data_IF_108332947185
#
_entry.id   IF_108332947185
#
_cell.length_a   1.000
_cell.length_b   1.000
_cell.length_c   1.000
_cell.angle_alpha   90.00
_cell.angle_beta   90.00
_cell.angle_gamma   90.00
#
_symmetry.space_group_name_H-M   'P 1'
#
loop_
_entity.id
_entity.type
_entity.pdbx_description
1 polymer ?
#
# COMPACT_ATOMS: atom_id res chain seq x y z
N UNK A 1 -10.64 -40.21 -17.48
CA UNK A 1 -10.52 -39.56 -16.07
C UNK A 1 -10.15 -41.49 -15.77
N UNK A 2 -9.38 -41.20 -14.93
CA UNK A 2 -8.86 -42.77 -14.22
C UNK A 2 -9.87 -43.18 -12.78
N UNK A 3 -10.04 -44.01 -13.15
CA UNK A 3 -10.54 -44.51 -11.55
C UNK A 3 -9.32 -45.67 -10.82
N UNK A 4 -9.12 -44.67 -9.46
CA UNK A 4 -8.10 -44.56 -8.95
C UNK A 4 -8.19 -46.10 -7.52
N UNK A 5 -7.02 -47.18 -7.80
CA UNK A 5 -6.75 -47.97 -6.45
C UNK A 5 -6.56 -47.21 -5.16
N UNK A 6 -7.01 -47.55 -4.33
CA UNK A 6 -5.84 -46.71 -3.55
C UNK A 6 -4.32 -46.75 -3.05
N UNK A 7 -3.94 -47.63 -3.56
CA UNK A 7 -2.20 -47.43 -3.93
C UNK A 7 -2.06 -46.15 -5.41
N UNK A 8 -2.98 -46.07 -5.81
CA UNK A 8 -2.50 -44.73 -6.87
C UNK A 8 -2.89 -43.73 -6.84
N UNK A 9 -3.61 -43.42 -5.32
CA UNK A 9 -4.27 -42.25 -4.94
C UNK A 9 -2.67 -41.43 -4.18
N UNK A 10 -2.35 -42.09 -3.70
CA UNK A 10 -1.05 -41.49 -2.79
C UNK A 10 0.19 -40.96 -3.87
N UNK A 11 0.03 -41.85 -5.14
CA UNK A 11 1.78 -41.64 -6.04
C UNK A 11 0.64 -40.33 -6.77
N UNK A 12 -0.47 -39.89 -7.00
CA UNK A 12 -0.87 -39.24 -7.43
C UNK A 12 -0.93 -37.48 -6.16
N UNK A 13 -1.10 -37.84 -5.25
CA UNK A 13 -0.81 -36.73 -4.06
C UNK A 13 0.54 -36.21 -4.62
N UNK A 14 1.49 -37.05 -4.43
CA UNK A 14 2.65 -37.02 -4.31
C UNK A 14 3.34 -36.13 -5.72
N UNK A 15 2.67 -37.04 -6.84
CA UNK A 15 2.80 -36.08 -8.17
C UNK A 15 2.60 -34.79 -8.31
N UNK A 16 1.49 -34.10 -7.82
CA UNK A 16 0.77 -33.09 -8.14
C UNK A 16 1.03 -31.87 -7.11
N UNK A 17 1.86 -32.57 -5.57
CA UNK A 17 2.05 -31.58 -4.61
C UNK A 17 3.76 -31.82 -4.40
N UNK A 18 4.86 -32.82 -4.53
CA UNK A 18 5.76 -32.58 -4.15
C UNK A 18 7.04 -32.56 -5.65
N UNK A 19 5.76 -33.10 -6.91
CA UNK A 19 6.94 -32.75 -8.28
C UNK A 19 7.57 -31.36 -8.37
N UNK A 20 9.03 -31.71 -8.87
CA UNK A 20 9.37 -29.92 -9.10
C UNK A 20 8.89 -29.26 -10.09
N UNK A 21 8.24 -30.13 -11.29
CA UNK A 21 7.57 -29.63 -12.29
C UNK A 21 6.43 -29.44 -11.82
N UNK A 22 5.59 -29.26 -10.79
CA UNK A 22 4.22 -29.32 -10.07
C UNK A 22 3.97 -27.12 -10.03
N UNK A 23 5.30 -26.97 -9.46
CA UNK A 23 5.47 -25.31 -8.88
C UNK A 23 4.50 -25.43 -8.15
N UNK A 24 4.76 -24.08 -6.82
CA UNK A 24 4.49 -23.92 -6.14
C UNK A 24 2.77 -22.92 -6.34
N UNK A 25 2.03 -23.26 -6.95
CA UNK A 25 0.96 -23.17 -7.11
C UNK A 25 -0.18 -23.19 -5.92
N UNK A 26 -0.74 -21.64 -6.09
CA UNK A 26 -1.63 -21.64 -5.22
C UNK A 26 -2.75 -23.07 -5.00
N UNK A 27 -3.24 -23.17 -4.04
CA UNK A 27 -4.17 -24.35 -3.98
C UNK A 27 -5.14 -24.60 -4.77
N UNK A 28 -6.43 -23.14 -4.84
CA UNK A 28 -7.12 -23.68 -6.45
C UNK A 28 -6.96 -23.92 -7.47
N UNK A 29 -5.22 -23.60 -8.17
CA UNK A 29 -4.68 -24.13 -9.03
C UNK A 29 -4.50 -25.46 -8.78
N UNK A 30 -3.87 -25.89 -7.98
CA UNK A 30 -4.06 -27.46 -8.00
C UNK A 30 -4.94 -28.43 -8.02
N UNK A 31 -5.90 -27.84 -7.04
CA UNK A 31 -7.86 -28.24 -7.29
C UNK A 31 -7.90 -28.75 -8.54
N UNK A 32 -7.49 -27.61 -9.48
CA UNK A 32 -8.43 -27.57 -10.86
C UNK A 32 -7.19 -28.69 -11.58
N UNK A 33 -6.07 -28.55 -11.70
CA UNK A 33 -5.50 -29.73 -11.88
C UNK A 33 -5.47 -31.25 -11.72
N UNK A 34 -5.98 -31.38 -10.45
CA UNK A 34 -6.03 -33.02 -10.26
C UNK A 34 -7.46 -33.32 -10.36
N UNK A 35 -8.73 -32.17 -10.52
CA UNK A 35 -10.08 -32.34 -11.14
C UNK A 35 -10.02 -32.84 -12.68
N UNK A 36 -8.75 -32.45 -13.25
CA UNK A 36 -8.43 -32.80 -14.71
C UNK A 36 -8.29 -34.01 -15.24
N UNK A 37 -7.24 -34.88 -13.89
CA UNK A 37 -6.62 -35.97 -14.04
C UNK A 37 -7.17 -37.26 -13.30
N UNK A 38 -7.65 -36.62 -12.43
CA UNK A 38 -8.01 -38.10 -11.29
C UNK A 38 -9.06 -37.93 -10.74
N UNK A 39 -9.79 -39.09 -10.42
CA UNK A 39 -10.87 -39.22 -9.32
C UNK A 39 -11.27 -40.32 -8.74
N UNK A 40 -11.43 -39.90 -7.80
CA UNK A 40 -11.84 -40.68 -6.08
C UNK A 40 -12.93 -40.11 -5.51
N UNK A 41 -13.88 -40.98 -4.60
CA UNK A 41 -14.82 -40.33 -3.97
C UNK A 41 -14.43 -39.42 -2.84
N UNK A 42 -13.35 -39.00 -2.03
CA UNK A 42 -12.74 -38.14 -1.36
C UNK A 42 -11.84 -37.19 -1.69
N UNK A 43 -11.73 -37.37 -3.32
CA UNK A 43 -10.23 -36.72 -3.63
C UNK A 43 -10.17 -35.31 -3.71
N UNK A 44 -10.79 -34.45 -3.31
CA UNK A 44 -10.48 -33.35 -2.88
C UNK A 44 -10.10 -32.97 -1.19
N UNK A 45 -11.21 -33.63 -0.75
CA UNK A 45 -10.50 -33.57 0.79
C UNK A 45 -8.97 -34.22 0.74
N UNK A 46 -9.05 -35.48 0.77
CA UNK A 46 -7.25 -36.23 0.45
C UNK A 46 -6.67 -35.38 0.25
N UNK A 47 -6.17 -34.70 -0.83
CA UNK A 47 -5.32 -33.27 -1.53
C UNK A 47 -5.54 -32.33 -0.96
N UNK A 48 -6.43 -32.08 -0.10
CA UNK A 48 -6.37 -30.67 1.07
C UNK A 48 -5.90 -31.16 2.12
N UNK A 49 -5.96 -32.38 2.71
CA UNK A 49 -5.17 -32.71 4.43
C UNK A 49 -3.61 -33.23 3.71
N UNK A 50 -3.65 -33.77 2.52
CA UNK A 50 -2.05 -33.72 1.77
C UNK A 50 -1.33 -32.57 1.79
N UNK A 51 -1.82 -31.48 1.29
CA UNK A 51 -1.34 -30.25 1.31
C UNK A 51 -1.10 -29.69 2.43
N UNK A 52 -1.78 -29.62 4.09
CA UNK A 52 -2.14 -29.37 4.74
C UNK A 52 -0.52 -29.93 5.82
N UNK A 53 -0.57 -31.58 5.10
CA UNK A 53 0.82 -31.93 6.02
C UNK A 53 2.15 -31.86 5.66
N UNK A 54 2.19 -30.39 4.80
CA UNK A 54 3.06 -29.53 4.08
C UNK A 54 3.64 -28.66 4.94
N UNK A 55 4.65 -28.58 6.04
CA UNK A 55 5.24 -27.31 6.18
C UNK A 55 5.36 -26.21 5.04
N UNK A 56 5.99 -26.81 4.03
CA UNK A 56 6.60 -25.78 2.64
C UNK A 56 5.81 -25.59 2.21
N UNK A 57 4.23 -26.04 1.98
CA UNK A 57 3.27 -26.27 1.12
C UNK A 57 2.26 -24.54 2.13
N UNK A 58 2.15 -24.67 3.53
CA UNK A 58 1.51 -23.80 4.39
C UNK A 58 2.57 -22.53 4.20
N UNK A 59 4.01 -22.59 4.57
CA UNK A 59 4.81 -21.37 4.52
C UNK A 59 4.75 -21.01 3.17
N UNK A 60 4.68 -21.05 2.15
CA UNK A 60 4.55 -20.97 0.48
C UNK A 60 3.44 -20.03 0.39
N UNK A 61 2.14 -20.78 1.39
CA UNK A 61 1.01 -20.75 0.81
C UNK A 61 0.15 -19.82 2.09
N UNK A 62 0.96 -18.61 2.39
CA UNK A 62 0.64 -18.24 3.39
C UNK A 62 -0.49 -17.31 2.82
N UNK A 63 -1.69 -17.19 3.36
CA UNK A 63 -3.09 -16.87 3.04
C UNK A 63 -3.00 -15.26 3.27
N UNK A 64 -3.07 -14.76 1.60
CA UNK A 64 -2.79 -13.30 1.70
C UNK A 64 -4.37 -12.83 3.17
N UNK A 65 -3.66 -12.79 4.09
CA UNK A 65 -4.77 -12.79 5.49
C UNK A 65 -5.13 -11.32 5.42
N UNK A 66 -6.39 -11.66 5.38
CA UNK A 66 -7.52 -10.68 5.27
C UNK A 66 -7.52 -10.23 3.70
N UNK A 67 -9.32 -10.76 3.29
CA UNK A 67 -9.34 -9.80 2.53
C UNK A 67 -8.93 -8.05 2.66
N UNK A 68 -8.49 -7.26 2.20
CA UNK A 68 -8.39 -5.98 2.06
C UNK A 68 -9.41 -5.25 2.71
N UNK A 69 -9.22 -4.66 3.56
CA UNK A 69 -10.70 -4.17 4.39
C UNK A 69 -11.44 -3.35 3.55
N UNK A 70 -13.00 -3.20 4.14
CA UNK A 70 -13.55 -2.66 2.88
C UNK A 70 -12.64 -0.88 2.37
N UNK A 71 -12.48 -1.06 1.16
CA UNK A 71 -12.47 0.36 0.89
C UNK A 71 -13.10 1.96 1.16
N UNK A 72 -12.26 1.83 2.05
CA UNK A 72 -12.29 3.24 2.66
C UNK A 72 -13.28 4.76 1.09
N UNK A 73 -14.53 4.80 0.94
CA UNK A 73 -14.90 5.68 -0.11
C UNK A 73 -14.63 6.87 0.36
N UNK A 74 -13.39 7.67 0.40
CA UNK A 74 -13.49 9.11 0.12
C UNK A 74 -14.27 9.74 -0.26
N UNK A 75 -15.38 10.47 0.24
CA UNK A 75 -16.08 11.70 -0.19
C UNK A 75 -15.38 12.08 -1.57
N UNK A 76 -16.05 12.13 -2.76
CA UNK A 76 -15.64 13.27 -3.93
C UNK A 76 -15.54 14.99 -3.21
N UNK A 77 -14.95 15.41 -3.46
CA UNK A 77 -14.46 16.87 -3.66
C UNK A 77 -15.76 18.01 -3.93
N UNK A 78 -16.39 18.49 -3.76
CA UNK A 78 -16.81 19.47 -4.36
C UNK A 78 -16.64 21.04 -4.93
N UNK A 79 -15.44 21.17 -4.65
CA UNK A 79 -14.19 22.40 -4.62
C UNK A 79 -13.04 21.98 -5.08
N UNK A 80 -12.09 22.19 -5.93
CA UNK A 80 -10.82 22.67 -5.96
C UNK A 80 -10.46 22.49 -4.81
N UNK A 81 -9.29 21.63 -4.79
CA UNK A 81 -8.05 22.09 -3.32
C UNK A 81 -8.71 21.67 -2.10
N UNK A 82 -10.01 21.06 -2.14
CA UNK A 82 -10.40 20.43 -1.06
C UNK A 82 -9.76 19.75 -0.05
N UNK A 83 -10.22 18.53 -0.98
CA UNK A 83 -9.46 17.15 -0.63
C UNK A 83 -7.91 17.20 -2.24
N UNK A 84 -6.66 16.91 -0.92
CA UNK A 84 -5.35 16.42 -2.22
C UNK A 84 -4.96 15.26 -1.33
N UNK A 85 -4.16 14.48 -2.41
CA UNK A 85 -3.28 13.40 -2.25
C UNK A 85 -1.47 14.08 -1.84
N UNK A 86 -0.85 13.60 -0.95
CA UNK A 86 0.60 13.85 -1.27
C UNK A 86 1.13 12.53 -0.84
N UNK A 87 2.39 12.38 -1.70
CA UNK A 87 2.80 11.59 -1.81
C UNK A 87 4.63 11.94 -2.28
N UNK A 88 5.48 11.07 -1.76
CA UNK A 88 6.93 11.39 -1.97
C UNK A 88 8.12 10.29 -2.71
N UNK A 89 8.46 11.14 -3.33
CA UNK A 89 9.43 10.07 -4.37
C UNK A 89 11.05 10.40 -4.12
N UNK A 90 11.96 9.77 -2.90
CA UNK A 90 12.85 10.07 -2.65
C UNK A 90 14.15 9.11 -4.10
N UNK A 91 15.27 9.49 -3.54
CA UNK A 91 16.07 8.45 -4.04
C UNK A 91 16.23 8.86 -5.49
N UNK A 92 15.66 10.07 -5.78
CA UNK A 92 16.31 10.77 -7.17
C UNK A 92 17.75 10.90 -7.21
N UNK A 93 18.08 10.98 -8.97
CA UNK A 93 19.81 11.78 -9.04
C UNK A 93 19.48 13.14 -9.02
N UNK A 94 20.30 13.49 -7.80
CA UNK A 94 20.59 14.85 -7.70
C UNK A 94 20.68 15.85 -8.85
N UNK A 95 19.82 16.74 -9.29
CA UNK A 95 19.52 17.25 -9.82
C UNK A 95 19.51 18.96 -10.01
N UNK A 96 19.83 19.99 -11.12
CA UNK A 96 20.03 21.09 -10.94
C UNK A 96 20.88 21.80 -9.55
N UNK A 97 21.01 23.49 -9.76
CA UNK A 97 22.35 23.98 -8.92
C UNK A 97 22.18 23.68 -7.46
N UNK A 98 21.13 23.33 -6.93
CA UNK A 98 20.34 22.88 -5.59
C UNK A 98 20.60 21.51 -5.55
N UNK A 99 20.84 21.10 -6.11
CA UNK A 99 21.19 19.48 -6.07
C UNK A 99 20.05 18.43 -5.37
N UNK A 100 18.80 18.76 -6.05
CA UNK A 100 17.48 18.28 -5.06
C UNK A 100 17.21 16.46 -5.83
N UNK A 101 17.19 16.04 -4.77
CA UNK A 101 17.44 14.73 -5.13
C UNK A 101 15.50 13.48 -4.47
N UNK A 102 14.89 14.40 -4.02
CA UNK A 102 13.39 13.97 -4.12
C UNK A 102 12.42 14.88 -4.77
N UNK A 103 11.38 14.29 -4.37
CA UNK A 103 9.91 15.13 -5.10
C UNK A 103 9.21 15.07 -4.42
N UNK A 104 8.44 15.98 -4.25
CA UNK A 104 7.13 15.80 -3.34
C UNK A 104 5.97 16.46 -4.07
N UNK A 105 4.93 15.72 -4.40
CA UNK A 105 3.97 15.87 -5.31
C UNK A 105 2.80 15.70 -4.81
N UNK A 106 1.96 16.95 -4.68
CA UNK A 106 0.49 17.21 -3.92
C UNK A 106 -0.18 17.26 -5.21
N UNK A 107 -1.44 16.53 -5.22
CA UNK A 107 -2.58 16.08 -6.54
C UNK A 107 -4.03 16.79 -5.67
N UNK A 108 -4.53 17.47 -6.33
CA UNK A 108 -6.04 18.17 -6.17
C UNK A 108 -7.08 16.62 -6.60
N UNK A 109 -7.85 16.20 -5.48
CA UNK A 109 -8.42 15.29 -6.36
C UNK A 109 -9.64 15.75 -7.00
N UNK A 110 -10.07 17.08 -6.98
CA UNK A 110 -10.89 17.51 -7.39
C UNK A 110 -10.40 17.60 -9.04
N UNK A 111 -9.58 18.59 -9.65
CA UNK A 111 -9.37 19.18 -10.64
C UNK A 111 -8.13 17.91 -11.38
N UNK A 112 -7.89 16.73 -10.69
CA UNK A 112 -6.29 16.07 -10.74
C UNK A 112 -5.28 16.86 -11.21
N UNK A 113 -5.23 17.85 -10.67
CA UNK A 113 -4.30 19.07 -11.44
C UNK A 113 -2.74 18.80 -9.99
N UNK A 114 -1.80 17.97 -10.77
CA UNK A 114 -0.28 18.02 -9.80
C UNK A 114 0.10 19.18 -10.18
N UNK A 115 1.09 19.45 -7.99
CA UNK A 115 1.80 20.35 -8.03
C UNK A 115 3.30 19.52 -7.52
N UNK A 116 4.59 19.62 -8.69
CA UNK A 116 5.79 19.47 -8.03
C UNK A 116 6.45 20.16 -7.06
N UNK A 117 6.61 19.43 -5.81
CA UNK A 117 7.92 20.42 -5.15
C UNK A 117 9.08 19.30 -4.97
N UNK A 118 10.47 20.33 -5.70
CA UNK A 118 11.75 19.55 -5.35
C UNK A 118 12.50 20.21 -4.04
N UNK A 119 12.74 18.87 -3.37
CA UNK A 119 13.25 18.99 -2.08
C UNK A 119 14.12 18.10 -1.80
N UNK A 120 15.35 18.16 -0.47
CA UNK A 120 15.97 16.92 0.02
C UNK A 120 15.44 15.73 0.62
N UNK A 121 15.77 15.00 0.69
CA UNK A 121 15.28 13.36 1.15
C UNK A 121 15.93 13.75 2.73
N UNK A 122 16.77 14.38 3.32
CA UNK A 122 16.74 14.78 4.46
C UNK A 122 15.74 15.78 5.37
N UNK A 123 15.13 16.36 4.53
CA UNK A 123 14.17 17.39 4.82
C UNK A 123 12.98 16.43 5.61
N UNK A 124 13.36 17.64 7.35
CA UNK A 124 11.93 17.25 8.24
C UNK A 124 10.97 17.71 7.79
N UNK A 125 9.60 17.01 8.76
CA UNK A 125 8.45 17.29 8.52
C UNK A 125 7.91 18.62 8.59
N UNK A 126 8.91 19.52 9.18
CA UNK A 126 8.63 21.03 9.16
C UNK A 126 9.12 21.92 8.36
N UNK A 127 10.44 21.10 7.77
CA UNK A 127 10.62 21.83 6.49
C UNK A 127 9.96 21.74 5.57
N UNK A 128 8.74 20.36 5.10
CA UNK A 128 8.34 19.75 4.88
C UNK A 128 6.77 21.10 4.50
N UNK A 129 6.30 21.07 5.26
CA UNK A 129 5.08 22.05 5.93
C UNK A 129 5.66 23.73 5.28
N UNK A 130 6.94 23.84 5.73
CA UNK A 130 7.48 25.77 5.37
C UNK A 130 7.27 25.47 3.95
N UNK A 131 7.98 24.43 3.32
CA UNK A 131 7.89 24.23 1.64
C UNK A 131 6.34 24.63 1.04
N UNK A 132 5.18 23.79 1.72
CA UNK A 132 3.98 24.13 0.97
C UNK A 132 3.50 24.70 1.54
N UNK A 133 3.92 25.27 2.61
CA UNK A 133 3.44 26.96 2.87
C UNK A 133 3.38 28.07 1.98
N UNK A 134 4.85 28.05 1.36
CA UNK A 134 5.41 29.05 1.01
C UNK A 134 5.25 29.01 -0.42
N UNK A 135 4.69 28.05 -0.77
CA UNK A 135 4.69 27.64 -2.27
C UNK A 135 3.59 27.00 -3.17
N UNK A 136 2.80 26.31 -2.08
CA UNK A 136 1.71 26.17 -1.99
C UNK A 136 0.11 26.57 -1.93
N UNK A 137 0.18 27.11 -0.82
CA UNK A 137 -1.19 28.38 -0.22
C UNK A 137 -1.51 28.74 -0.54
N UNK A 138 -0.33 29.76 -0.93
CA UNK A 138 -0.33 31.19 -1.93
C UNK A 138 -1.49 30.66 -3.23
N UNK A 139 -1.39 29.81 -3.58
CA UNK A 139 -1.96 29.72 -4.95
C UNK A 139 -3.08 28.66 -5.30
N UNK A 140 -3.57 28.22 -3.55
CA UNK A 140 -4.22 27.16 -3.47
C UNK A 140 -5.70 26.99 -2.68
N UNK A 141 -4.62 27.70 -1.51
CA UNK A 141 -5.67 28.38 -0.21
C UNK A 141 -5.56 27.23 0.73
N UNK A 142 -6.09 26.52 1.98
CA UNK A 142 -6.06 25.88 3.01
C UNK A 142 -6.95 24.51 2.42
N UNK A 143 -5.93 23.38 2.27
CA UNK A 143 -6.98 22.11 2.31
C UNK A 143 -7.85 21.57 3.76
N UNK A 144 -8.98 21.04 3.05
CA UNK A 144 -9.59 21.09 4.10
C UNK A 144 -8.90 19.19 4.63
N UNK A 145 -9.13 18.33 3.77
CA UNK A 145 -8.44 17.03 3.56
C UNK A 145 -7.02 17.03 3.01
N UNK A 146 -6.01 16.43 4.11
CA UNK A 146 -4.58 16.17 3.48
C UNK A 146 -4.64 14.62 3.18
N UNK A 147 -4.89 13.91 2.08
CA UNK A 147 -4.38 11.88 2.00
C UNK A 147 -3.07 11.82 2.13
N UNK A 148 -2.60 11.60 2.90
CA UNK A 148 -0.77 10.87 2.82
C UNK A 148 -1.00 9.67 2.02
N UNK A 149 -0.24 9.02 1.23
CA UNK A 149 -0.51 8.01 0.82
C UNK A 149 0.91 7.65 1.27
N UNK A 150 0.97 6.68 2.49
CA UNK A 150 2.19 6.14 2.65
C UNK A 150 2.49 5.13 1.51
N UNK A 151 3.73 4.89 0.66
CA UNK A 151 4.81 4.61 -0.25
C UNK A 151 5.07 3.41 1.30
N UNK A 152 5.15 2.01 0.58
CA UNK A 152 6.15 1.03 1.84
C UNK A 152 7.64 1.50 1.38
N UNK A 153 8.50 1.32 2.30
CA UNK A 153 9.92 1.33 2.01
C UNK A 153 10.64 2.64 2.40
N UNK A 154 10.28 4.02 3.21
CA UNK A 154 11.02 4.56 4.07
C UNK A 154 11.42 3.94 5.60
N UNK A 155 12.28 3.01 5.39
CA UNK A 155 13.09 2.69 6.64
C UNK A 155 13.18 4.60 6.89
N UNK A 156 12.79 5.36 7.88
CA UNK A 156 13.19 6.93 8.37
C UNK A 156 11.92 7.08 9.12
N UNK A 157 12.16 7.64 10.86
CA UNK A 157 11.16 7.43 11.49
C UNK A 157 9.80 8.73 11.91
N UNK A 158 9.13 9.10 10.22
CA UNK A 158 8.86 9.94 10.44
C UNK A 158 7.36 9.20 11.20
N UNK A 159 7.26 9.85 12.29
CA UNK A 159 5.61 9.75 12.71
C UNK A 159 5.17 10.36 12.58
N UNK A 160 3.55 10.34 12.37
CA UNK A 160 2.30 11.21 11.65
C UNK A 160 2.08 12.31 12.71
N UNK A 161 2.68 13.32 11.77
CA UNK A 161 2.49 14.66 12.20
C UNK A 161 1.08 14.47 11.03
N UNK A 162 0.09 14.80 11.46
CA UNK A 162 -1.39 15.08 10.97
C UNK A 162 -0.71 16.53 10.31
N UNK A 163 -0.25 16.97 9.51
CA UNK A 163 0.02 18.66 9.25
C UNK A 163 -1.26 19.25 9.21
N UNK A 164 -2.37 18.38 9.00
CA UNK A 164 -3.62 19.63 9.00
C UNK A 164 -4.16 19.82 10.84
N UNK A 165 -3.30 19.02 11.73
CA UNK A 165 -3.65 19.44 12.83
C UNK A 165 -2.46 20.27 13.20
N UNK A 166 -1.33 20.76 12.39
CA UNK A 166 -0.37 21.04 13.08
C UNK A 166 -0.91 22.35 12.34
N UNK A 167 -1.23 22.94 10.91
CA UNK A 167 -1.88 24.30 10.53
C UNK A 167 -2.57 24.57 11.02
N UNK A 168 -3.70 23.97 11.71
CA UNK A 168 -4.71 24.07 12.77
C UNK A 168 -4.34 24.72 13.85
N UNK A 169 -3.04 24.12 14.80
CA UNK A 169 -3.04 24.83 16.15
C UNK A 169 -2.37 25.84 15.90
N UNK A 170 -1.31 25.69 14.84
CA UNK A 170 -0.35 27.50 14.41
C UNK A 170 -1.01 28.60 14.93
N UNK A 171 -2.43 28.20 14.06
CA UNK A 171 -3.40 29.61 14.01
C UNK A 171 -3.67 29.77 15.63
N UNK A 172 -4.04 28.66 16.34
CA UNK A 172 -4.32 28.86 17.58
C UNK A 172 -3.54 29.66 18.48
N UNK A 173 -2.22 29.29 18.22
CA UNK A 173 -0.73 30.11 18.92
C UNK A 173 -0.79 31.44 18.53
N UNK A 174 -0.52 31.39 17.07
CA UNK A 174 -0.87 33.12 16.63
C UNK A 174 -1.87 34.20 17.40
N UNK A 175 -3.15 34.10 17.14
CA UNK A 175 -3.92 34.64 17.55
C UNK A 175 -3.88 34.65 19.19
N UNK A 176 -3.35 33.79 19.71
CA UNK A 176 -3.09 34.58 21.29
C UNK A 176 -2.48 35.03 21.61
N UNK A 177 -0.82 35.36 21.10
CA UNK A 177 0.18 35.90 21.15
C UNK A 177 -0.58 37.57 21.06
N UNK A 178 -1.18 37.43 20.20
CA UNK A 178 -1.76 39.23 18.93
C UNK A 178 -2.78 39.06 20.17
N UNK A 179 -3.62 38.45 21.19
CA UNK A 179 -4.32 38.78 22.11
C UNK A 179 -3.80 39.22 23.55
N UNK A 180 -2.74 39.09 23.80
CA UNK A 180 -1.77 38.80 24.97
C UNK A 180 -0.91 40.06 24.89
N UNK A 181 -0.34 40.93 23.59
CA UNK A 181 0.53 41.94 23.30
C UNK A 181 -0.82 43.34 22.91
N UNK A 182 -1.85 43.47 23.31
CA UNK A 182 -3.17 44.62 22.82
C UNK A 182 -3.77 44.74 24.10
#
# INVERSE_FOLDING_TARGET
MILCSILLINTILLEFHDNVYSGNLSEDRKIERIKTCAWWPSWRKDFIEYCHSCDRFQKANNAAGKRFGLMIHIQEPSTPWEVVHMDWEAALPPRGNKGYNACHVIVDRYSKTPIFLPFHEYYTAMDTALLIWNRVILHTGLFKISLVIETQNLHQPYGLIDIGFWVQNYHSKQNTIHKQMG
#
